data_IF_106795545440
#
_entry.id   IF_106795545440
#
_cell.length_a   1.000
_cell.length_b   1.000
_cell.length_c   1.000
_cell.angle_alpha   90.00
_cell.angle_beta   90.00
_cell.angle_gamma   90.00
#
_symmetry.space_group_name_H-M   'P 1'
#
loop_
_entity.id
_entity.type
_entity.pdbx_description
1 polymer ?
#
# COMPACT_ATOMS: atom_id res chain seq x y z
N UNK A 1 13.63 -10.19 19.08
CA UNK A 1 14.10 -8.68 17.96
C UNK A 1 14.32 -7.97 18.61
N UNK A 2 15.37 -7.01 18.60
CA UNK A 2 15.49 -5.54 19.30
C UNK A 2 14.41 -4.44 18.42
N UNK A 3 13.68 -3.80 19.39
CA UNK A 3 12.26 -3.23 19.62
C UNK A 3 12.31 -2.46 17.94
N UNK A 4 11.29 -2.64 17.35
CA UNK A 4 10.69 -2.08 15.82
C UNK A 4 12.24 -2.51 15.02
N UNK A 5 12.69 -3.83 15.03
CA UNK A 5 14.00 -3.87 14.28
C UNK A 5 13.46 -5.40 13.03
N UNK A 6 14.00 -5.23 11.85
CA UNK A 6 13.54 -6.08 11.11
C UNK A 6 14.66 -6.48 10.35
N UNK A 7 15.55 -7.61 11.12
CA UNK A 7 17.03 -7.31 10.85
C UNK A 7 18.26 -6.00 11.24
N UNK A 8 18.58 -5.92 10.40
CA UNK A 8 19.48 -4.48 10.30
C UNK A 8 18.49 -3.15 9.69
N UNK A 9 17.19 -3.47 9.55
CA UNK A 9 16.25 -2.68 8.62
C UNK A 9 15.20 -2.14 10.31
N UNK A 10 14.18 -1.03 10.11
CA UNK A 10 13.42 -0.17 10.99
C UNK A 10 14.05 0.33 11.67
N UNK A 11 13.71 0.67 13.07
CA UNK A 11 14.20 1.58 13.91
C UNK A 11 12.83 2.58 14.11
N UNK A 12 14.03 4.12 15.20
CA UNK A 12 13.07 5.08 15.30
C UNK A 12 14.08 6.01 15.04
N UNK A 13 14.47 6.59 13.65
CA UNK A 13 15.20 7.77 12.93
C UNK A 13 14.79 8.92 13.47
N UNK A 14 13.90 9.50 14.21
CA UNK A 14 13.01 10.80 14.52
C UNK A 14 14.32 11.88 15.40
N UNK A 15 13.97 13.36 15.23
CA UNK A 15 14.23 14.53 15.82
C UNK A 15 13.78 13.98 17.44
N UNK A 16 13.96 14.55 17.86
CA UNK A 16 13.36 14.57 19.57
C UNK A 16 12.05 15.41 19.73
N UNK A 17 11.71 16.30 19.12
CA UNK A 17 10.94 16.91 19.15
C UNK A 17 9.41 16.13 18.46
N UNK A 18 9.61 15.07 17.82
CA UNK A 18 8.32 13.70 17.71
C UNK A 18 8.91 12.67 18.45
N UNK A 19 10.22 12.46 18.71
CA UNK A 19 10.43 10.82 20.26
C UNK A 19 9.08 10.86 20.98
N UNK A 20 8.54 11.74 21.36
CA UNK A 20 7.14 11.75 22.76
C UNK A 20 6.30 11.67 21.89
N UNK A 21 5.65 11.65 20.68
CA UNK A 21 4.56 11.48 19.96
C UNK A 21 4.79 10.11 19.77
N UNK A 22 5.99 9.20 18.93
CA UNK A 22 6.54 7.79 18.63
C UNK A 22 6.11 7.54 19.71
N UNK A 23 6.37 7.24 20.84
CA UNK A 23 6.77 6.56 21.69
C UNK A 23 5.11 6.58 22.80
N UNK A 24 4.04 7.44 22.55
CA UNK A 24 2.79 7.58 22.97
C UNK A 24 2.06 6.26 21.86
N UNK A 25 2.16 6.76 20.72
CA UNK A 25 1.59 5.79 19.79
C UNK A 25 2.08 4.59 20.19
N UNK A 26 3.29 4.60 20.36
CA UNK A 26 3.69 2.88 20.69
C UNK A 26 3.09 2.11 21.75
N UNK A 27 3.46 3.09 22.66
CA UNK A 27 2.94 2.38 24.36
C UNK A 27 1.24 2.39 24.15
N UNK A 28 0.04 3.16 23.10
CA UNK A 28 -1.03 2.52 23.14
C UNK A 28 -1.18 1.59 22.40
N UNK A 29 -0.74 1.28 21.18
CA UNK A 29 -0.54 0.13 20.08
C UNK A 29 -0.23 -0.90 20.96
N UNK A 30 0.44 -0.73 21.87
CA UNK A 30 0.89 -2.33 22.78
C UNK A 30 -0.24 -1.99 23.61
N UNK A 31 -0.99 -1.45 24.24
CA UNK A 31 -2.39 -1.76 25.42
C UNK A 31 -3.52 -2.45 24.29
N UNK A 32 -3.52 -1.28 23.41
CA UNK A 32 -4.74 -1.71 22.46
C UNK A 32 -4.83 -2.98 21.35
N UNK A 33 -3.63 -3.10 20.94
CA UNK A 33 -3.97 -4.52 20.51
C UNK A 33 -4.31 -6.03 20.68
N UNK A 34 -4.36 -5.76 21.98
CA UNK A 34 -4.66 -7.62 22.72
C UNK A 34 -5.85 -6.46 23.41
N UNK A 35 -6.44 -5.55 23.35
CA UNK A 35 -7.35 -5.30 24.08
C UNK A 35 -8.78 -5.80 23.48
N UNK A 36 -9.54 -7.10 24.19
CA UNK A 36 -10.71 -7.28 23.47
C UNK A 36 -12.20 -6.15 22.69
N UNK A 37 -12.06 -5.73 23.85
CA UNK A 37 -13.48 -4.45 23.09
C UNK A 37 -12.79 -3.37 21.82
N UNK A 38 -11.27 -3.39 22.11
CA UNK A 38 -10.79 -2.32 21.10
C UNK A 38 -11.02 -3.53 19.34
N UNK A 39 -10.47 -4.76 20.04
CA UNK A 39 -10.83 -5.57 18.37
C UNK A 39 -12.09 -6.03 18.17
N UNK A 40 -12.99 -5.79 18.80
CA UNK A 40 -14.64 -6.17 18.68
C UNK A 40 -15.27 -5.07 17.83
N UNK A 41 -14.46 -3.58 18.38
CA UNK A 41 -15.11 -2.16 17.36
C UNK A 41 -14.66 -2.57 16.49
N UNK A 42 -13.02 -2.56 16.45
CA UNK A 42 -12.57 -2.40 14.80
C UNK A 42 -12.92 -3.73 13.68
N UNK A 43 -13.56 -5.19 14.61
CA UNK A 43 -13.53 -5.78 13.95
C UNK A 43 -15.16 -5.73 13.14
N UNK A 44 -15.96 -4.71 13.76
CA UNK A 44 -17.42 -4.52 13.52
C UNK A 44 -17.45 -3.36 12.26
N UNK A 45 -16.11 -2.24 12.53
CA UNK A 45 -15.98 -1.16 11.49
C UNK A 45 -15.49 -2.37 9.90
N UNK A 46 -14.98 -3.38 10.60
CA UNK A 46 -14.38 -4.09 9.15
C UNK A 46 -15.35 -4.41 8.70
N UNK A 47 -16.32 -5.06 8.94
CA UNK A 47 -17.23 -6.14 8.47
C UNK A 47 -18.07 -5.15 8.11
N UNK A 48 -18.80 -4.28 8.55
CA UNK A 48 -20.11 -3.79 8.15
C UNK A 48 -19.97 -2.16 7.68
N UNK A 49 -18.49 -1.76 8.09
CA UNK A 49 -18.32 -0.83 7.45
C UNK A 49 -17.47 -0.64 6.12
N UNK A 50 -16.36 -1.64 6.67
CA UNK A 50 -15.11 -1.51 5.50
C UNK A 50 -15.99 -2.79 4.02
N UNK A 51 -16.89 -3.71 4.61
CA UNK A 51 -17.50 -4.79 3.95
C UNK A 51 -16.77 -6.51 4.00
N UNK A 52 -15.74 -6.56 4.83
CA UNK A 52 -15.27 -7.51 4.72
C UNK A 52 -16.04 -8.58 5.61
N UNK A 53 -14.86 -9.54 4.80
CA UNK A 53 -14.36 -10.24 4.25
C UNK A 53 -14.15 -10.18 3.18
N UNK A 54 -13.13 -9.02 2.23
CA UNK A 54 -13.33 -9.37 0.85
C UNK A 54 -13.10 -10.82 0.35
N UNK A 55 -13.75 -10.65 -1.10
CA UNK A 55 -13.84 -11.54 -1.83
C UNK A 55 -12.73 -12.64 -2.80
N UNK A 56 -12.41 -13.67 -2.40
CA UNK A 56 -11.31 -14.00 -3.39
C UNK A 56 -12.15 -14.72 -4.67
N UNK A 57 -11.65 -14.25 -5.80
CA UNK A 57 -12.62 -14.48 -6.94
C UNK A 57 -11.65 -15.20 -8.33
N UNK A 58 -12.30 -16.25 -8.38
CA UNK A 58 -11.43 -17.25 -9.26
C UNK A 58 -11.55 -16.64 -10.97
N UNK A 59 -10.54 -15.73 -11.41
CA UNK A 59 -10.85 -15.43 -12.69
C UNK A 59 -10.38 -16.90 -13.48
N UNK A 60 -11.49 -17.23 -13.80
CA UNK A 60 -11.72 -18.65 -15.20
C UNK A 60 -11.07 -18.15 -16.54
N UNK A 61 -11.60 -16.69 -16.69
CA UNK A 61 -11.04 -16.74 -18.30
C UNK A 61 -9.85 -16.42 -18.10
N UNK A 62 -8.89 -15.94 -17.40
CA UNK A 62 -7.48 -15.47 -17.09
C UNK A 62 -6.77 -16.57 -17.03
N UNK A 63 -7.33 -17.46 -16.14
CA UNK A 63 -6.70 -18.65 -15.92
C UNK A 63 -6.99 -19.60 -17.56
N UNK A 64 -7.80 -19.85 -18.02
CA UNK A 64 -8.24 -20.62 -18.92
C UNK A 64 -7.28 -19.80 -20.55
N UNK A 65 -7.27 -18.51 -20.24
CA UNK A 65 -6.35 -17.78 -21.27
C UNK A 65 -4.89 -18.03 -21.39
N UNK A 66 -4.71 -17.87 -19.87
CA UNK A 66 -3.27 -17.66 -19.91
C UNK A 66 -2.85 -20.13 -19.44
N UNK A 67 -3.14 -20.92 -19.52
CA UNK A 67 -3.30 -22.60 -19.66
C UNK A 67 -2.50 -22.50 -19.00
N UNK A 68 -1.77 -22.41 -17.08
CA UNK A 68 -1.23 -22.73 -16.48
C UNK A 68 -2.08 -22.55 -15.01
N UNK A 69 -1.29 -21.98 -13.71
CA UNK A 69 -2.26 -22.18 -12.76
C UNK A 69 -3.11 -21.76 -13.31
N UNK A 70 -3.70 -21.83 -12.25
CA UNK A 70 -5.25 -21.51 -11.71
C UNK A 70 -4.77 -20.25 -11.01
N UNK A 71 -5.96 -19.08 -11.29
CA UNK A 71 -5.74 -17.32 -10.95
C UNK A 71 -6.77 -17.04 -10.15
N UNK A 72 -6.34 -16.42 -9.07
CA UNK A 72 -7.43 -16.18 -7.65
C UNK A 72 -6.93 -14.99 -8.18
N UNK A 73 -8.04 -13.67 -7.55
CA UNK A 73 -7.71 -12.39 -7.32
C UNK A 73 -8.62 -12.05 -6.00
N UNK A 74 -7.69 -11.20 -5.12
CA UNK A 74 -8.19 -10.95 -3.78
C UNK A 74 -8.61 -9.77 -4.11
N UNK A 75 -10.36 -9.32 -3.56
CA UNK A 75 -10.50 -8.42 -4.12
C UNK A 75 -10.68 -7.15 -3.16
N UNK A 76 -9.96 -6.53 -3.01
CA UNK A 76 -9.66 -5.43 -2.07
C UNK A 76 -10.34 -4.25 -2.28
N UNK A 77 -10.13 -4.24 -4.22
CA UNK A 77 -11.36 -3.17 -4.76
C UNK A 77 -12.55 -3.16 -4.24
N UNK A 78 -12.77 -4.13 -3.92
CA UNK A 78 -14.78 -3.92 -3.45
C UNK A 78 -14.44 -3.18 -1.92
N UNK A 79 -13.57 -3.28 -1.43
CA UNK A 79 -13.77 -2.31 0.08
C UNK A 79 -14.41 -1.23 -0.46
N UNK A 80 -14.84 -0.71 0.92
CA UNK A 80 -15.49 0.54 1.27
C UNK A 80 -14.40 1.56 0.74
N UNK A 81 -14.30 2.77 0.02
CA UNK A 81 -13.47 3.86 -0.81
C UNK A 81 -13.00 3.21 -2.02
N UNK A 82 -12.91 1.96 -2.11
CA UNK A 82 -12.03 1.11 -2.99
C UNK A 82 -11.02 0.74 -2.98
N UNK A 83 -10.63 0.31 -2.16
CA UNK A 83 -9.28 -0.07 -1.89
C UNK A 83 -8.54 -0.73 -0.93
N UNK A 84 -7.81 -1.28 -0.29
CA UNK A 84 -7.37 -2.19 0.92
C UNK A 84 -6.75 -1.05 2.04
N UNK A 85 -6.95 0.29 1.63
CA UNK A 85 -6.17 1.71 2.71
C UNK A 85 -7.03 1.54 3.39
N UNK A 86 -8.46 0.90 3.42
CA UNK A 86 -9.71 1.73 4.75
C UNK A 86 -9.16 0.93 5.46
N UNK A 87 -8.78 -0.39 5.46
CA UNK A 87 -8.39 -1.83 6.54
C UNK A 87 -7.32 -1.03 7.67
N UNK A 88 -6.27 -0.52 7.12
CA UNK A 88 -5.42 0.39 8.30
C UNK A 88 -5.98 1.63 8.84
N UNK A 89 -6.14 2.22 8.19
CA UNK A 89 -6.83 3.77 8.45
C UNK A 89 -8.61 3.58 9.39
N UNK A 90 -8.64 2.59 9.17
CA UNK A 90 -9.75 2.19 10.81
C UNK A 90 -9.43 1.68 11.80
N UNK A 91 -8.28 1.09 11.84
CA UNK A 91 -7.22 0.91 12.96
C UNK A 91 -6.53 1.70 13.50
N UNK A 92 -6.06 2.75 12.49
CA UNK A 92 -5.26 3.70 13.53
C UNK A 92 -6.24 5.11 13.57
N UNK A 93 -7.20 5.15 12.92
CA UNK A 93 -8.38 6.24 13.17
C UNK A 93 -8.85 6.08 14.72
N UNK A 94 -9.20 4.27 14.82
CA UNK A 94 -10.04 4.19 16.38
C UNK A 94 -9.06 4.12 17.44
N UNK A 95 -7.15 3.67 17.02
CA UNK A 95 -6.41 3.92 18.02
C UNK A 95 -5.94 5.17 18.65
N UNK A 96 -6.59 6.40 17.51
CA UNK A 96 -6.02 7.68 17.80
C UNK A 96 -7.02 8.23 18.60
N UNK A 97 -8.29 7.69 18.16
CA UNK A 97 -9.63 8.05 19.06
C UNK A 97 -9.69 7.56 20.70
N UNK A 98 -8.95 6.31 20.78
CA UNK A 98 -9.00 5.71 22.05
C UNK A 98 -7.78 6.37 22.48
N UNK A 99 -6.23 7.20 22.02
CA UNK A 99 -5.68 8.25 22.38
C UNK A 99 -6.18 9.63 22.87
N UNK A 100 -7.49 9.73 22.38
CA UNK A 100 -7.84 11.16 22.80
C UNK A 100 -7.57 12.22 22.08
N UNK A 101 -7.28 11.81 20.57
CA UNK A 101 -6.99 12.41 19.50
C UNK A 101 -7.96 13.00 18.91
N UNK A 102 -8.51 14.18 18.49
CA UNK A 102 -9.33 14.86 17.69
C UNK A 102 -8.90 15.14 16.30
N UNK A 103 -7.84 15.09 15.92
CA UNK A 103 -7.65 16.00 14.49
C UNK A 103 -6.30 14.44 13.89
N UNK A 104 -6.83 14.16 12.62
CA UNK A 104 -6.37 13.15 11.79
C UNK A 104 -5.34 13.80 10.67
N UNK A 105 -3.84 13.42 10.49
CA UNK A 105 -3.35 14.28 9.43
C UNK A 105 -2.48 12.42 8.17
N UNK A 106 -3.05 13.27 7.22
CA UNK A 106 -2.21 12.24 6.11
C UNK A 106 -1.66 12.85 5.02
N UNK A 107 -0.69 11.66 4.63
CA UNK A 107 0.04 11.78 2.91
C UNK A 107 -0.66 11.10 1.94
N UNK A 108 -0.79 11.88 1.18
CA UNK A 108 -1.12 10.77 -0.21
C UNK A 108 -0.84 10.86 -1.74
N UNK A 109 -0.47 9.44 -2.36
CA UNK A 109 -0.02 10.27 -3.95
C UNK A 109 -1.21 9.55 -4.61
N UNK A 110 -1.61 8.57 -4.90
CA UNK A 110 -3.06 8.54 -5.52
C UNK A 110 -4.22 9.00 -5.15
N UNK A 111 -4.22 9.08 -3.98
CA UNK A 111 -5.28 9.80 -3.14
C UNK A 111 -5.99 8.87 -2.33
N UNK A 112 -5.91 8.11 -2.60
CA UNK A 112 -6.82 6.46 -1.81
C UNK A 112 -6.24 6.87 -0.47
N UNK A 113 -5.50 7.05 0.38
CA UNK A 113 -4.93 6.60 1.29
C UNK A 113 -6.00 8.11 2.01
N UNK A 114 -5.67 8.82 1.05
CA UNK A 114 -6.09 10.30 1.47
C UNK A 114 -7.67 10.39 1.58
N UNK A 115 -8.09 9.58 0.66
CA UNK A 115 -9.70 9.08 0.84
C UNK A 115 -10.23 8.36 1.87
N UNK A 116 -9.49 7.40 2.25
CA UNK A 116 -9.39 6.30 3.46
C UNK A 116 -9.90 6.86 4.88
N UNK A 117 -8.61 7.98 5.08
CA UNK A 117 -8.24 8.86 5.94
C UNK A 117 -9.66 10.06 6.29
N UNK A 118 -9.91 10.76 5.17
CA UNK A 118 -11.11 12.02 4.91
C UNK A 118 -11.96 10.67 5.58
N UNK A 119 -12.87 9.66 5.21
CA UNK A 119 -13.90 9.01 5.38
C UNK A 119 -13.54 8.43 7.14
N UNK A 120 -12.87 8.06 7.48
CA UNK A 120 -12.31 7.78 8.95
C UNK A 120 -12.80 8.57 9.90
N UNK A 121 -11.94 9.62 9.69
CA UNK A 121 -12.48 11.19 10.08
C UNK A 121 -13.96 11.52 10.39
N UNK A 122 -14.56 11.63 8.98
CA UNK A 122 -15.46 11.85 9.16
C UNK A 122 -16.87 10.94 9.82
N UNK A 123 -16.24 9.41 9.68
CA UNK A 123 -17.16 8.86 10.67
C UNK A 123 -16.86 9.14 11.78
N UNK A 124 -15.91 9.13 12.16
CA UNK A 124 -15.11 9.77 14.34
C UNK A 124 -15.30 10.75 14.40
N UNK A 125 -16.11 11.91 13.49
CA UNK A 125 -16.40 13.60 14.23
C UNK A 125 -14.68 13.73 14.15
N UNK A 126 -13.61 13.31 13.69
CA UNK A 126 -12.58 13.82 13.79
C UNK A 126 -12.16 14.73 12.84
N UNK A 127 -10.95 15.95 12.95
CA UNK A 127 -10.52 16.92 12.12
C UNK A 127 -9.68 16.06 11.14
N UNK A 128 -9.60 16.40 9.50
CA UNK A 128 -9.25 16.00 8.70
C UNK A 128 -8.03 16.86 7.83
N UNK A 129 -6.82 16.99 8.03
CA UNK A 129 -6.00 17.74 6.87
C UNK A 129 -4.81 16.47 6.30
N UNK A 130 -5.19 16.92 4.82
CA UNK A 130 -4.13 15.65 3.54
C UNK A 130 -3.17 16.37 3.16
N UNK A 131 -2.44 16.31 2.95
CA UNK A 131 -0.78 16.24 2.33
C UNK A 131 -0.77 15.60 0.91
N UNK A 132 -0.77 16.56 -0.22
CA UNK A 132 -0.61 15.78 -1.43
C UNK A 132 0.41 16.55 -2.30
N UNK A 133 1.21 15.96 -2.85
CA UNK A 133 1.84 16.61 -3.69
C UNK A 133 1.12 17.19 -4.98
N UNK A 134 1.87 18.63 -5.54
CA UNK A 134 1.03 19.54 -6.25
C UNK A 134 0.70 18.83 -7.43
N UNK A 135 1.96 18.31 -8.20
CA UNK A 135 1.26 17.07 -9.33
C UNK A 135 0.81 16.35 -9.01
N UNK A 136 0.69 15.10 -8.14
CA UNK A 136 -0.34 14.25 -7.68
C UNK A 136 -1.69 14.63 -7.81
N UNK A 137 -2.07 15.90 -7.20
CA UNK A 137 -3.64 16.59 -6.98
C UNK A 137 -3.72 16.60 -8.39
N UNK A 138 -3.22 16.97 -9.23
CA UNK A 138 -3.54 17.14 -10.66
C UNK A 138 -3.93 15.96 -11.58
N UNK A 139 -2.87 14.90 -11.31
CA UNK A 139 -3.04 13.93 -11.96
C UNK A 139 -4.69 12.60 -11.11
N UNK A 140 -4.74 13.74 -9.96
CA UNK A 140 -5.72 12.84 -9.46
C UNK A 140 -6.78 13.51 -8.41
N UNK A 141 -7.03 14.46 -9.60
CA UNK A 141 -8.08 15.77 -9.09
C UNK A 141 -9.14 14.86 -8.80
N UNK A 142 -10.07 13.96 -9.07
CA UNK A 142 -11.14 13.23 -8.18
C UNK A 142 -11.29 12.54 -7.17
N UNK A 143 -10.04 12.36 -6.56
CA UNK A 143 -9.66 12.06 -5.91
C UNK A 143 -9.61 13.66 -4.27
N UNK A 144 -8.99 14.33 -5.27
CA UNK A 144 -9.00 15.50 -4.03
C UNK A 144 -10.30 16.39 -4.05
N UNK A 145 -10.95 16.20 -4.69
CA UNK A 145 -12.81 16.50 -4.60
C UNK A 145 -13.27 15.48 -3.57
N UNK A 146 -13.09 14.21 -3.88
CA UNK A 146 -13.84 13.25 -2.87
C UNK A 146 -13.36 13.63 -1.39
N UNK A 147 -12.11 14.18 -0.98
CA UNK A 147 -11.30 14.50 0.05
C UNK A 147 -12.43 15.41 0.78
N UNK A 148 -11.92 16.68 0.16
CA UNK A 148 -12.66 17.90 0.05
C UNK A 148 -14.30 17.87 0.47
N UNK A 149 -15.06 16.64 -0.25
CA UNK A 149 -16.78 16.32 0.07
C UNK A 149 -16.58 15.59 1.50
N UNK A 150 -15.72 14.60 1.52
CA UNK A 150 -16.03 14.59 3.45
C UNK A 150 -15.05 14.85 4.16
N UNK A 151 -14.95 16.14 3.91
CA UNK A 151 -14.91 17.39 5.04
C UNK A 151 -13.39 17.90 4.98
N UNK A 152 -12.50 16.94 4.79
CA UNK A 152 -10.83 17.23 4.78
C UNK A 152 -10.72 18.43 3.55
N UNK A 153 -9.34 19.44 5.16
CA UNK A 153 -8.83 19.96 4.14
C UNK A 153 -7.37 19.03 3.46
N UNK A 154 -7.30 19.61 2.21
CA UNK A 154 -6.33 19.13 1.43
C UNK A 154 -5.13 20.11 1.33
N UNK A 155 -3.74 20.15 1.47
CA UNK A 155 -2.64 20.62 1.12
C UNK A 155 -2.02 20.43 0.10
N UNK A 156 -1.80 21.29 -0.97
CA UNK A 156 -0.66 20.65 -2.06
C UNK A 156 0.47 21.18 -1.45
N UNK A 157 1.30 19.97 -1.67
CA UNK A 157 2.81 20.51 -1.78
C UNK A 157 3.64 20.91 -2.88
N UNK A 158 4.33 22.16 -3.15
CA UNK A 158 5.01 22.14 -3.95
C UNK A 158 6.67 22.24 -3.62
N UNK A 159 7.07 21.81 -2.87
CA UNK A 159 8.57 20.93 -2.59
C UNK A 159 9.09 20.13 -2.73
N UNK A 160 10.25 20.14 -3.46
CA UNK A 160 11.09 18.88 -3.99
C UNK A 160 10.53 18.77 -5.35
N UNK A 161 9.72 17.17 -5.43
CA UNK A 161 9.33 16.80 -6.90
C UNK A 161 8.09 17.06 -6.82
N UNK A 162 7.35 17.70 -5.79
CA UNK A 162 5.78 17.55 -5.66
C UNK A 162 5.09 16.47 -5.37
N UNK A 163 5.66 15.36 -5.36
CA UNK A 163 4.99 14.04 -5.16
C UNK A 163 5.06 13.42 -3.82
N UNK A 164 4.60 12.18 -3.81
CA UNK A 164 4.36 11.38 -2.54
C UNK A 164 4.95 11.48 -1.31
N UNK A 165 6.59 11.24 -2.01
CA UNK A 165 7.83 11.74 -0.88
C UNK A 165 7.81 12.82 -0.32
N UNK A 166 7.12 13.91 -0.69
CA UNK A 166 7.30 15.56 -0.42
C UNK A 166 6.07 15.67 0.53
N UNK A 167 5.09 14.75 0.53
CA UNK A 167 3.62 15.00 1.31
C UNK A 167 4.06 14.55 2.51
N UNK A 168 4.78 12.98 2.50
CA UNK A 168 5.04 12.20 3.75
C UNK A 168 6.20 13.26 4.43
N UNK A 169 7.00 14.29 3.40
CA UNK A 169 8.17 14.80 4.71
C UNK A 169 7.02 16.46 5.34
N UNK A 170 6.31 16.69 4.73
CA UNK A 170 5.20 17.95 4.72
C UNK A 170 4.37 17.14 6.04
N UNK A 171 3.41 16.00 6.13
CA UNK A 171 2.82 15.55 7.11
C UNK A 171 3.81 15.36 8.74
N UNK A 172 4.89 14.94 8.00
CA UNK A 172 6.17 14.81 9.64
C UNK A 172 5.76 16.42 10.10
N UNK A 173 6.50 17.24 9.13
CA UNK A 173 6.82 18.65 9.47
C UNK A 173 5.25 19.07 10.49
N UNK A 174 4.13 19.00 9.94
CA UNK A 174 2.59 19.38 10.36
C UNK A 174 2.87 18.84 11.35
N UNK A 175 3.04 17.50 11.89
CA UNK A 175 2.68 16.80 13.10
C UNK A 175 3.48 17.19 14.48
N UNK A 176 4.98 17.80 14.07
CA UNK A 176 5.82 18.57 14.99
C UNK A 176 4.82 19.52 15.52
N UNK A 177 4.02 20.19 15.04
CA UNK A 177 3.25 21.16 15.47
C UNK A 177 2.35 21.20 16.17
N UNK A 178 1.72 19.91 16.31
CA UNK A 178 0.56 19.38 17.14
C UNK A 178 0.29 18.28 17.62
N UNK A 179 1.53 17.78 18.22
CA UNK A 179 1.54 16.33 18.74
C UNK A 179 0.25 15.89 19.71
N UNK A 180 -0.10 16.65 20.36
CA UNK A 180 -1.43 16.67 21.76
C UNK A 180 -2.09 16.32 20.74
N UNK A 181 -3.10 17.02 20.26
CA UNK A 181 -4.06 16.55 19.71
C UNK A 181 -4.65 15.89 18.20
N UNK A 182 -3.06 15.97 17.40
CA UNK A 182 -3.15 15.01 16.44
C UNK A 182 -2.51 13.57 15.93
N UNK A 183 -3.04 12.69 15.41
CA UNK A 183 -2.39 11.89 14.75
C UNK A 183 -2.36 11.66 13.54
N UNK A 184 -0.65 11.18 12.95
CA UNK A 184 -0.51 10.97 11.78
C UNK A 184 -0.85 9.79 11.68
N UNK A 185 -1.66 9.64 10.45
CA UNK A 185 -2.11 8.44 9.91
C UNK A 185 -1.34 7.92 8.48
N UNK A 186 -0.41 7.19 8.93
CA UNK A 186 0.51 7.03 7.57
C UNK A 186 -0.15 5.93 6.76
N UNK A 187 0.01 6.20 5.81
CA UNK A 187 -0.44 5.74 4.67
C UNK A 187 0.18 3.84 4.18
N UNK A 188 1.60 3.62 4.58
CA UNK A 188 2.10 2.10 4.23
C UNK A 188 3.01 2.19 5.72
N UNK A 189 3.37 0.91 5.11
CA UNK A 189 4.41 0.31 6.13
C UNK A 189 5.79 0.58 6.04
N UNK A 190 5.50 1.74 6.42
CA UNK A 190 7.04 2.40 6.15
C UNK A 190 7.33 3.43 7.89
N UNK A 191 8.24 4.14 7.54
CA UNK A 191 8.34 5.13 8.76
C UNK A 191 9.17 4.79 9.89
N UNK A 192 9.28 5.29 10.92
CA UNK A 192 9.83 4.94 12.11
C UNK A 192 8.85 4.13 12.99
N UNK A 193 9.53 3.46 13.69
CA UNK A 193 8.54 2.55 14.48
C UNK A 193 7.77 3.09 15.75
N UNK A 194 6.45 2.81 15.85
CA UNK A 194 5.92 1.61 15.58
C UNK A 194 5.24 1.42 14.00
N UNK A 195 5.16 2.15 13.28
CA UNK A 195 4.22 2.55 12.04
C UNK A 195 4.46 0.86 11.01
N UNK A 196 5.21 0.50 11.24
CA UNK A 196 5.58 -0.69 10.11
C UNK A 196 4.83 -1.55 10.65
N UNK A 197 4.59 -1.96 11.94
CA UNK A 197 4.29 -2.96 12.94
C UNK A 197 2.52 -2.38 12.76
N UNK A 198 2.57 -1.81 13.11
CA UNK A 198 0.65 -1.49 13.40
C UNK A 198 0.33 -1.22 11.43
N UNK A 199 0.81 -0.67 10.88
CA UNK A 199 0.15 -1.28 9.53
C UNK A 199 0.26 -2.17 8.82
N UNK A 200 0.96 -3.08 8.90
CA UNK A 200 1.49 -4.58 8.36
C UNK A 200 -0.03 -5.21 9.12
N UNK A 201 0.07 -4.77 10.68
CA UNK A 201 -0.89 -5.80 11.81
C UNK A 201 -2.05 -5.69 10.85
N UNK A 202 -2.63 -4.00 11.19
CA UNK A 202 -4.04 -4.10 10.48
C UNK A 202 -4.29 -4.45 8.85
N UNK A 203 -3.25 -4.39 7.67
CA UNK A 203 -3.12 -5.21 6.89
C UNK A 203 -3.62 -6.13 6.84
N UNK A 204 -2.92 -7.02 7.83
CA UNK A 204 -2.84 -8.77 7.86
C UNK A 204 -3.93 -9.14 8.06
N UNK A 205 -5.25 -9.01 8.09
CA UNK A 205 -6.30 -9.40 7.49
C UNK A 205 -6.40 -9.71 6.31
N UNK A 206 -6.05 -9.31 5.48
CA UNK A 206 -5.91 -9.79 3.58
C UNK A 206 -5.63 -11.16 3.72
N UNK A 207 -3.91 -11.30 4.21
CA UNK A 207 -3.55 -12.84 3.89
C UNK A 207 -4.02 -13.64 5.15
N UNK A 208 -4.26 -13.16 6.23
CA UNK A 208 -5.68 -14.64 7.20
C UNK A 208 -6.35 -14.57 6.12
N UNK A 209 -7.95 -13.87 5.46
CA UNK A 209 -9.04 -14.04 4.47
C UNK A 209 -8.14 -15.11 3.45
N UNK A 210 -7.02 -14.63 2.92
CA UNK A 210 -6.51 -15.38 1.74
C UNK A 210 -6.46 -16.62 2.00
N UNK A 211 -5.74 -17.10 3.19
CA UNK A 211 -5.37 -18.62 3.56
C UNK A 211 -6.82 -19.18 3.80
N UNK A 212 -7.45 -18.68 4.84
CA UNK A 212 -8.82 -19.24 5.04
C UNK A 212 -10.22 -19.52 3.61
N UNK A 213 -9.62 -18.64 2.55
CA UNK A 213 -10.54 -19.01 1.45
C UNK A 213 -9.96 -19.65 0.69
N UNK A 214 -8.84 -20.32 0.57
CA UNK A 214 -7.38 -20.67 -0.15
C UNK A 214 -8.11 -22.49 0.07
N UNK A 215 -7.95 -22.67 1.18
CA UNK A 215 -8.51 -23.75 2.06
C UNK A 215 -9.58 -24.27 1.79
N UNK A 216 -10.65 -23.35 2.12
CA UNK A 216 -12.55 -23.43 1.56
C UNK A 216 -12.53 -24.02 0.14
N UNK A 217 -11.86 -23.14 -1.01
CA UNK A 217 -11.87 -23.60 -1.86
C UNK A 217 -11.01 -24.67 -2.80
N UNK A 218 -9.90 -24.66 -2.50
CA UNK A 218 -8.50 -25.36 -2.76
C UNK A 218 -8.47 -26.77 -2.15
N UNK A 219 -8.67 -26.75 -0.17
CA UNK A 219 -8.47 -27.51 0.18
C UNK A 219 -6.77 -27.41 0.66
N UNK A 220 -6.23 -26.22 -0.07
CA UNK A 220 -4.73 -26.17 0.11
C UNK A 220 -4.84 -24.76 0.30
N UNK A 221 -3.28 -24.12 0.42
CA UNK A 221 -2.63 -22.99 0.73
C UNK A 221 -2.46 -23.00 -0.95
N UNK A 222 -2.41 -21.37 -1.12
CA UNK A 222 -1.67 -21.24 -2.48
C UNK A 222 -0.25 -21.46 -2.94
N UNK A 223 0.07 -21.33 -4.17
CA UNK A 223 1.80 -21.93 -4.17
C UNK A 223 2.10 -20.18 -4.89
N UNK A 224 1.64 -19.27 -4.61
CA UNK A 224 2.11 -18.36 -4.95
C UNK A 224 0.97 -17.20 -4.68
N UNK A 225 1.39 -16.22 -3.90
CA UNK A 225 0.95 -14.83 -3.57
C UNK A 225 1.60 -13.83 -3.82
N UNK A 226 0.93 -12.95 -4.53
CA UNK A 226 1.68 -11.90 -5.59
C UNK A 226 0.48 -10.57 -5.00
N UNK A 227 1.86 -9.40 -5.11
CA UNK A 227 0.98 -7.81 -4.37
C UNK A 227 2.15 -6.94 -5.96
N UNK A 228 1.29 -5.87 -5.63
CA UNK A 228 2.41 -4.77 -6.20
C UNK A 228 3.26 -3.94 -4.92
N UNK A 229 4.10 -3.54 -5.30
CA UNK A 229 5.23 -2.63 -4.10
C UNK A 229 5.41 -1.60 -4.17
N UNK A 230 5.08 -0.50 -3.55
CA UNK A 230 5.85 0.94 -3.11
C UNK A 230 6.38 1.01 -2.40
N UNK A 231 5.90 1.43 -0.91
CA UNK A 231 5.99 1.51 0.13
C UNK A 231 5.31 0.23 0.89
N UNK A 232 4.67 -1.03 0.22
CA UNK A 232 4.39 -1.94 0.82
C UNK A 232 3.87 -2.40 1.29
N UNK A 233 2.24 -1.44 1.28
CA UNK A 233 1.52 -1.89 3.02
C UNK A 233 -0.02 -2.76 2.18
N UNK A 234 -0.29 -3.28 0.99
CA UNK A 234 -1.19 -4.09 0.70
C UNK A 234 0.05 -5.38 0.65
N UNK A 235 1.26 -5.33 0.03
CA UNK A 235 1.89 -6.77 0.07
C UNK A 235 1.82 -7.18 1.00
N UNK A 236 2.59 -5.96 2.40
CA UNK A 236 2.35 -7.02 3.53
C UNK A 236 1.40 -7.43 4.09
N UNK A 237 0.27 -6.94 3.67
CA UNK A 237 -1.05 -7.40 4.19
C UNK A 237 -1.23 -8.52 3.97
N UNK A 238 -1.05 -9.08 2.31
CA UNK A 238 -1.37 -10.29 1.60
C UNK A 238 -0.03 -10.97 2.23
N UNK A 239 0.95 -11.02 2.70
CA UNK A 239 2.20 -11.73 2.79
C UNK A 239 2.19 -12.51 4.38
N UNK A 240 2.17 -11.69 4.88
CA UNK A 240 2.25 -11.70 6.43
C UNK A 240 1.80 -12.95 7.32
N UNK A 241 0.44 -13.13 6.94
CA UNK A 241 0.23 -14.81 7.39
C UNK A 241 0.80 -15.84 6.77
N UNK A 242 1.34 -15.79 5.47
CA UNK A 242 1.98 -16.93 4.98
C UNK A 242 3.95 -16.92 4.80
N UNK A 243 4.37 -15.89 6.03
CA UNK A 243 5.57 -15.85 5.87
C UNK A 243 6.48 -17.22 6.75
N UNK A 244 5.80 -17.78 7.27
CA UNK A 244 5.89 -19.38 7.90
C UNK A 244 5.72 -20.53 7.49
N UNK A 245 4.61 -20.14 6.33
CA UNK A 245 4.52 -21.46 5.49
C UNK A 245 5.62 -20.94 4.12
N UNK A 246 6.57 -21.74 4.25
CA UNK A 246 7.84 -21.84 3.28
C UNK A 246 7.34 -22.26 1.84
N UNK A 247 6.64 -23.26 1.63
CA UNK A 247 5.76 -23.78 0.24
C UNK A 247 5.40 -22.81 -0.20
N UNK A 248 4.60 -21.20 0.46
CA UNK A 248 4.18 -20.46 -0.57
C UNK A 248 5.35 -19.44 -0.57
N UNK A 249 5.41 -18.99 -2.33
CA UNK A 249 6.63 -17.84 -2.74
C UNK A 249 5.51 -16.89 -2.59
N UNK A 250 6.62 -15.79 -1.76
CA UNK A 250 5.64 -14.45 -1.82
C UNK A 250 6.27 -13.71 -2.92
N UNK A 251 5.64 -12.67 -3.82
CA UNK A 251 6.00 -12.25 -4.67
C UNK A 251 5.47 -10.54 -4.69
N UNK A 252 6.59 -9.60 -4.51
CA UNK A 252 6.32 -8.21 -4.88
C UNK A 252 6.67 -7.68 -6.19
N UNK A 253 5.69 -6.87 -6.60
CA UNK A 253 6.10 -6.42 -8.29
C UNK A 253 6.50 -5.28 -7.88
N UNK A 254 7.82 -4.55 -8.18
CA UNK A 254 7.45 -3.02 -7.79
C UNK A 254 7.38 -2.18 -9.54
N UNK A 255 7.68 -0.90 -9.27
CA UNK A 255 7.20 -0.16 -10.09
C UNK A 255 8.54 -0.04 -10.84
N UNK A 256 8.74 -0.45 -12.14
CA UNK A 256 10.10 -0.37 -13.00
C UNK A 256 9.97 0.89 -13.72
N UNK A 257 8.96 2.00 -13.99
CA UNK A 257 9.07 2.91 -14.50
C UNK A 257 9.02 2.61 -15.90
N UNK A 258 9.94 3.43 -16.44
CA UNK A 258 10.63 2.99 -17.95
C UNK A 258 11.80 2.15 -18.20
N UNK A 259 12.13 1.26 -17.04
CA UNK A 259 13.15 0.44 -16.64
C UNK A 259 14.10 0.71 -15.74
N UNK A 260 14.79 -0.40 -15.25
CA UNK A 260 15.83 -0.57 -14.12
C UNK A 260 16.80 0.36 -13.91
N UNK A 261 17.40 0.21 -15.57
CA UNK A 261 18.79 1.01 -16.08
C UNK A 261 18.74 2.17 -16.46
N UNK A 262 16.89 3.04 -16.16
CA UNK A 262 16.76 4.21 -16.44
C UNK A 262 17.00 5.07 -15.14
N UNK A 263 16.55 6.67 -15.04
CA UNK A 263 16.91 7.04 -14.12
C UNK A 263 14.90 7.49 -14.19
N UNK A 264 14.39 6.98 -14.25
CA UNK A 264 12.75 7.34 -14.81
C UNK A 264 12.18 5.67 -13.85
N UNK A 265 13.13 5.24 -12.85
CA UNK A 265 12.40 4.28 -12.02
C UNK A 265 12.32 3.87 -10.51
N UNK A 266 10.95 3.44 -9.48
CA UNK A 266 10.73 3.40 -8.66
C UNK A 266 10.74 1.91 -7.79
N UNK A 267 11.57 1.14 -8.67
CA UNK A 267 11.97 0.02 -8.49
C UNK A 267 12.95 0.04 -7.45
N UNK A 268 12.70 0.22 -6.08
CA UNK A 268 13.66 0.27 -4.54
C UNK A 268 14.62 -0.72 -4.44
N UNK A 269 14.05 -2.09 -4.45
CA UNK A 269 14.98 -3.29 -4.24
C UNK A 269 15.81 -3.66 -5.47
N UNK A 270 15.50 -3.26 -6.88
CA UNK A 270 16.24 -3.25 -7.77
C UNK A 270 17.20 -2.56 -8.12
N UNK A 271 17.18 -1.47 -7.58
CA UNK A 271 18.25 -0.16 -7.37
C UNK A 271 18.40 0.44 -6.04
N UNK A 272 17.90 0.62 -5.20
CA UNK A 272 18.16 1.64 -4.02
C UNK A 272 19.16 0.82 -3.10
N UNK A 273 19.49 1.26 -2.50
CA UNK A 273 20.93 1.05 -1.50
C UNK A 273 20.21 1.41 0.28
N UNK A 274 21.01 0.74 1.03
CA UNK A 274 20.45 1.07 2.54
C UNK A 274 20.83 2.28 2.63
N UNK A 275 19.65 2.92 3.59
CA UNK A 275 20.18 4.14 4.65
C UNK A 275 19.02 4.49 5.60
N UNK A 276 19.04 5.82 5.83
CA UNK A 276 17.63 6.05 6.57
C UNK A 276 17.43 7.08 5.85
N UNK A 277 15.72 6.87 5.93
CA UNK A 277 14.86 7.53 5.09
C UNK A 277 13.14 7.44 5.99
N UNK A 278 12.95 8.98 6.19
CA UNK A 278 11.57 9.08 6.85
C UNK A 278 11.65 8.38 7.91
N UNK A 279 12.73 8.46 9.20
CA UNK A 279 12.86 7.92 10.46
C UNK A 279 13.01 6.52 10.39
N UNK A 280 12.82 5.83 9.34
CA UNK A 280 13.24 4.14 9.27
C UNK A 280 14.77 4.20 8.47
N UNK A 281 15.41 2.69 8.67
CA UNK A 281 16.19 1.84 8.29
C UNK A 281 15.87 1.12 7.18
N UNK A 282 16.22 1.35 5.97
CA UNK A 282 15.22 0.43 5.08
C UNK A 282 16.20 0.49 3.41
N UNK A 283 15.69 -0.22 2.29
CA UNK A 283 16.23 0.35 0.79
C UNK A 283 15.53 1.54 0.44
N UNK A 284 16.56 2.54 -0.18
CA UNK A 284 16.01 3.68 -0.74
C UNK A 284 16.47 3.80 -2.02
N UNK A 285 15.91 4.70 -3.02
CA UNK A 285 16.80 5.25 -4.38
C UNK A 285 17.42 6.24 -4.06
N UNK A 286 18.59 6.04 -4.27
CA UNK A 286 19.72 7.37 -3.79
C UNK A 286 20.33 7.75 -5.33
N UNK A 287 21.32 9.00 -4.95
CA UNK A 287 22.14 9.25 -6.15
C UNK A 287 23.35 8.95 -5.65
N UNK A 288 24.38 9.64 -6.67
CA UNK A 288 25.89 8.93 -5.78
C UNK A 288 26.43 9.80 -5.01
N UNK A 289 25.57 10.40 -4.22
CA UNK A 289 26.60 11.66 -3.05
C UNK A 289 25.13 11.00 -1.90
N UNK A 290 24.22 10.04 -1.66
CA UNK A 290 23.33 8.89 -1.13
C UNK A 290 22.45 9.86 -0.75
N UNK A 291 21.81 10.80 -1.47
CA UNK A 291 20.86 11.87 -1.22
C UNK A 291 19.19 10.94 -1.79
N UNK A 292 18.16 11.32 -1.69
CA UNK A 292 17.46 10.75 -2.28
C UNK A 292 16.74 10.91 -3.82
N UNK A 293 16.80 9.90 -4.81
CA UNK A 293 16.92 10.53 -6.06
C UNK A 293 15.70 10.58 -6.25
N UNK A 294 15.61 11.42 -7.35
CA UNK A 294 14.21 11.60 -8.11
C UNK A 294 13.41 9.91 -8.69
N UNK A 295 12.52 9.73 -8.50
CA UNK A 295 11.64 8.65 -8.67
C UNK A 295 10.64 8.65 -10.09
N UNK A 296 10.37 7.72 -10.62
CA UNK A 296 9.34 7.62 -10.91
C UNK A 296 8.38 6.86 -11.96
N UNK A 297 7.09 6.56 -11.75
CA UNK A 297 6.04 5.66 -12.25
C UNK A 297 4.73 6.21 -12.92
N UNK A 298 4.19 5.41 -13.45
CA UNK A 298 2.82 5.90 -14.01
C UNK A 298 1.97 5.65 -12.83
N UNK A 299 2.20 4.90 -12.31
CA UNK A 299 1.09 4.77 -11.00
C UNK A 299 1.58 5.73 -10.02
N UNK A 300 0.79 7.20 -9.54
CA UNK A 300 1.30 7.67 -8.17
C UNK A 300 1.31 7.11 -6.71
N UNK A 301 0.26 5.69 -6.86
CA UNK A 301 0.74 5.33 -5.60
C UNK A 301 1.68 4.38 -5.53
N UNK A 302 2.45 4.33 -6.25
CA UNK A 302 3.76 3.19 -6.33
C UNK A 302 5.26 4.33 -6.66
N UNK A 303 4.91 5.42 -6.63
CA UNK A 303 5.77 6.97 -7.23
C UNK A 303 6.70 7.18 -5.90
N UNK A 304 6.97 6.32 -4.93
CA UNK A 304 7.71 6.42 -3.50
C UNK A 304 9.72 5.89 -3.69
N UNK A 305 10.57 6.83 -3.21
CA UNK A 305 11.80 6.23 -3.32
C UNK A 305 12.26 5.29 -2.51
N UNK A 306 11.41 4.61 -1.60
CA UNK A 306 11.75 3.61 -0.46
C UNK A 306 10.60 2.63 -0.53
N UNK A 307 11.05 1.64 0.35
CA UNK A 307 10.47 0.25 0.75
C UNK A 307 10.34 0.26 2.50
N UNK A 308 9.21 -0.44 2.74
CA UNK A 308 8.72 -0.70 4.29
C UNK A 308 10.15 -1.84 4.96
N UNK A 309 10.54 -1.80 6.09
CA UNK A 309 11.55 -2.18 6.34
C UNK A 309 11.57 -3.93 6.40
N UNK A 310 10.33 -4.61 6.55
CA UNK A 310 9.99 -5.27 6.62
C UNK A 310 10.44 -6.18 5.58
N UNK A 311 9.59 -5.55 4.56
CA UNK A 311 10.15 -5.80 2.85
C UNK A 311 11.37 -6.22 2.79
N UNK A 312 12.22 -4.95 2.83
CA UNK A 312 14.04 -4.94 2.93
C UNK A 312 14.42 -6.23 3.74
N UNK A 313 13.83 -6.73 4.74
CA UNK A 313 14.25 -7.89 5.35
C UNK A 313 13.71 -9.01 4.97
N UNK A 314 12.63 -9.19 4.46
CA UNK A 314 12.12 -10.19 3.94
C UNK A 314 12.85 -10.58 2.08
N UNK A 315 13.38 -9.81 1.69
CA UNK A 315 14.08 -9.77 0.56
C UNK A 315 15.98 -10.14 1.09
N UNK A 316 15.71 -9.70 2.12
CA UNK A 316 17.39 -9.98 2.72
C UNK A 316 17.64 -12.00 3.24
N UNK A 317 16.27 -11.78 3.78
CA UNK A 317 16.45 -13.36 3.73
C UNK A 317 15.91 -14.31 2.59
N UNK A 318 15.72 -13.61 1.88
CA UNK A 318 15.51 -15.09 0.68
C UNK A 318 13.71 -15.08 0.57
N UNK A 319 12.77 -14.91 2.04
CA UNK A 319 11.77 -15.09 1.98
C UNK A 319 10.55 -14.69 0.69
N UNK A 320 10.91 -13.16 0.54
CA UNK A 320 10.02 -12.59 -0.85
C UNK A 320 11.34 -12.61 -2.05
N UNK A 321 10.19 -12.42 -3.27
CA UNK A 321 11.40 -12.21 -4.13
C UNK A 321 10.36 -10.61 -4.80
N UNK A 322 11.46 -10.22 -5.14
CA UNK A 322 11.08 -8.57 -5.84
C UNK A 322 11.44 -8.37 -7.05
N UNK A 323 10.15 -8.62 -7.70
CA UNK A 323 10.07 -8.29 -9.55
C UNK A 323 9.83 -7.05 -10.19
N UNK A 324 10.64 -6.00 -10.57
CA UNK A 324 10.33 -4.95 -11.63
C UNK A 324 9.35 -5.14 -12.85
N UNK A 325 8.68 -3.99 -12.92
CA UNK A 325 8.15 -4.40 -14.04
C UNK A 325 7.55 -2.71 -14.63
N UNK A 326 7.45 -2.46 -15.76
CA UNK A 326 7.79 -1.69 -16.48
C UNK A 326 5.62 -1.10 -16.66
N UNK A 327 6.01 0.56 -17.21
CA UNK A 327 4.65 1.06 -17.35
C UNK A 327 4.02 0.51 -18.29
N UNK A 328 4.74 -0.22 -19.11
CA UNK A 328 3.81 -0.52 -20.49
C UNK A 328 3.48 -1.97 -20.27
N UNK A 329 4.13 -2.71 -19.42
CA UNK A 329 3.78 -4.03 -18.83
C UNK A 329 2.68 -4.64 -17.55
N UNK A 330 2.72 -3.13 -16.86
CA UNK A 330 1.41 -2.91 -16.15
C UNK A 330 0.55 -2.25 -16.88
N UNK A 331 0.59 -1.03 -17.80
CA UNK A 331 -0.94 -0.91 -18.68
C UNK A 331 -1.57 -1.87 -19.57
N UNK A 332 -0.43 -2.75 -20.55
CA UNK A 332 -1.10 -4.09 -20.78
C UNK A 332 -1.73 -4.98 -19.98
N UNK A 333 -1.48 -4.98 -18.76
CA UNK A 333 -2.10 -6.12 -17.78
C UNK A 333 -2.89 -5.54 -17.22
N UNK A 334 -3.14 -3.91 -17.34
CA UNK A 334 -4.30 -3.44 -16.92
C UNK A 334 -5.94 -3.28 -17.75
N UNK A 335 -5.33 -3.30 -18.87
CA UNK A 335 -6.09 -3.43 -20.20
C UNK A 335 -6.50 -5.31 -20.67
N UNK A 336 -5.66 -5.99 -20.23
CA UNK A 336 -5.37 -7.02 -20.20
C UNK A 336 -6.84 -7.48 -19.72
N UNK A 337 -6.35 -7.81 -18.24
CA UNK A 337 -7.86 -7.81 -17.21
C UNK A 337 -9.09 -6.87 -17.13
N UNK A 338 -8.95 -5.77 -18.01
CA UNK A 338 -10.02 -5.24 -17.66
C UNK A 338 -11.42 -5.79 -18.80
N UNK A 339 -10.49 -6.64 -19.87
CA UNK A 339 -10.83 -7.30 -20.98
C UNK A 339 -11.28 -8.69 -20.91
N UNK A 340 -10.65 -9.40 -19.93
CA UNK A 340 -10.57 -10.79 -19.81
C UNK A 340 -11.34 -11.15 -18.68
N UNK A 341 -11.59 -10.49 -17.76
CA UNK A 341 -12.63 -10.34 -16.36
C UNK A 341 -13.07 -9.41 -15.90
N UNK A 342 -13.25 -8.65 -17.44
CA UNK A 342 -14.50 -7.78 -16.62
C UNK A 342 -13.84 -6.84 -15.73
N UNK A 343 -12.64 -6.62 -14.86
CA UNK A 343 -12.37 -5.88 -13.65
C UNK A 343 -11.06 -5.17 -14.17
N UNK A 344 -11.68 -3.54 -13.84
CA UNK A 344 -10.23 -2.50 -14.03
C UNK A 344 -9.96 -2.31 -12.42
N UNK A 345 -8.42 -3.33 -12.55
CA UNK A 345 -7.72 -2.45 -11.61
C UNK A 345 -7.91 -1.21 -11.64
N UNK A 346 -6.85 -1.24 -9.99
CA UNK A 346 -5.62 0.42 -10.22
C UNK A 346 -4.56 -0.02 -10.95
N UNK A 347 -4.11 0.89 -11.17
CA UNK A 347 -2.57 0.62 -12.48
C UNK A 347 -1.70 0.28 -11.02
N UNK A 348 -1.50 0.08 -9.70
CA UNK A 348 -0.91 -0.15 -9.09
C UNK A 348 -0.61 -1.59 -8.35
N UNK A 349 -2.21 -2.17 -9.10
CA UNK A 349 -2.59 -3.67 -8.89
C UNK A 349 -1.87 -4.54 -10.35
N UNK A 350 -2.38 -3.73 -11.41
CA UNK A 350 -1.68 -4.15 -12.43
C UNK A 350 -0.47 -4.49 -12.69
N UNK A 351 0.27 -3.95 -12.06
CA UNK A 351 1.87 -4.40 -11.94
C UNK A 351 2.06 -5.79 -11.56
N UNK A 352 1.15 -5.96 -10.48
CA UNK A 352 1.36 -7.87 -10.30
C UNK A 352 0.54 -8.39 -11.15
N UNK A 353 -0.29 -8.16 -12.14
CA UNK A 353 -1.15 -8.71 -12.86
C UNK A 353 -0.54 -9.01 -14.11
N UNK A 354 0.26 -7.87 -14.30
CA UNK A 354 1.75 -8.07 -15.29
C UNK A 354 2.52 -9.09 -15.49
N UNK A 355 3.01 -9.10 -14.23
CA UNK A 355 3.70 -10.53 -13.96
C UNK A 355 3.24 -11.90 -13.56
N UNK A 356 2.21 -11.79 -13.24
CA UNK A 356 1.51 -12.97 -13.42
C UNK A 356 1.09 -13.72 -14.87
N UNK A 357 0.62 -12.78 -15.37
CA UNK A 357 0.94 -12.91 -17.52
C UNK A 357 2.27 -13.88 -17.50
N UNK A 358 2.97 -13.68 -17.07
CA UNK A 358 4.48 -14.11 -17.59
C UNK A 358 4.71 -15.37 -16.86
N UNK A 359 4.22 -15.58 -15.49
CA UNK A 359 4.90 -16.76 -14.84
C UNK A 359 3.50 -17.93 -15.22
N UNK A 360 2.41 -17.44 -15.07
CA UNK A 360 0.98 -18.41 -14.68
C UNK A 360 1.26 -19.97 -16.11
N UNK A 361 1.58 -19.29 -17.04
CA UNK A 361 1.91 -20.13 -18.65
C UNK A 361 2.64 -21.34 -18.02
N UNK A 362 3.91 -20.92 -17.06
CA UNK A 362 4.95 -21.86 -17.10
C UNK A 362 4.32 -23.03 -15.80
N UNK A 363 3.68 -22.37 -15.23
CA UNK A 363 2.98 -23.40 -13.77
C UNK A 363 2.18 -24.71 -13.97
N UNK A 364 1.98 -25.61 -13.19
CA UNK A 364 1.36 -26.63 -13.49
C UNK A 364 0.01 -26.25 -13.15
N UNK A 365 -1.17 -27.00 -13.74
CA UNK A 365 -2.65 -26.30 -13.51
C UNK A 365 -3.08 -26.65 -12.51
N UNK A 366 -2.10 -27.70 -11.81
CA UNK A 366 -3.00 -27.58 -10.11
C UNK A 366 -2.28 -26.68 -9.27
N UNK A 367 -1.25 -26.01 -9.81
CA UNK A 367 -1.43 -24.91 -8.85
C UNK A 367 -1.60 -23.65 -9.05
N UNK A 368 -1.80 -22.92 -7.90
CA UNK A 368 -2.69 -21.66 -8.05
C UNK A 368 -1.64 -20.01 -7.20
N UNK A 369 -1.99 -18.90 -8.34
CA UNK A 369 -1.24 -18.04 -8.04
C UNK A 369 -2.88 -17.20 -7.30
N UNK A 370 -2.41 -16.25 -5.79
CA UNK A 370 -3.56 -15.16 -5.62
C UNK A 370 -2.80 -14.27 -5.97
N UNK A 371 -3.50 -13.21 -6.43
CA UNK A 371 -2.97 -12.01 -7.26
C UNK A 371 -3.80 -10.65 -6.27
N UNK A 372 -3.63 -9.29 -5.56
CA UNK A 372 -3.65 -8.81 -4.41
C UNK A 372 -4.25 -7.61 -5.50
N UNK A 373 -5.31 -8.13 -5.73
CA UNK A 373 -6.06 -6.60 -6.55
C UNK A 373 -6.57 -5.73 -5.48
N UNK A 374 -5.56 -4.76 -5.19
CA UNK A 374 -5.26 -3.75 -3.76
C UNK A 374 -6.39 -2.27 -3.64
N UNK A 375 -6.60 -2.15 -5.21
CA UNK A 375 -7.84 -1.30 -5.18
C UNK A 375 -8.61 -1.12 -6.76
N UNK A 376 -9.46 -0.37 -7.04
CA UNK A 376 -9.94 -0.37 -8.60
C UNK A 376 -9.53 0.77 -9.27
N UNK A 377 -9.67 0.88 -10.34
CA UNK A 377 -8.83 1.73 -11.19
C UNK A 377 -10.06 2.64 -12.08
N UNK A 378 -10.97 3.13 -11.50
CA UNK A 378 -11.71 4.10 -12.41
C UNK A 378 -10.89 5.32 -12.60
N UNK A 379 -9.84 6.00 -11.45
CA UNK A 379 -9.53 6.83 -10.58
C UNK A 379 -8.47 6.98 -12.05
N UNK A 380 -8.00 6.04 -12.88
CA UNK A 380 -6.70 5.35 -13.53
C UNK A 380 -7.11 5.86 -14.94
N UNK A 381 -8.37 5.52 -15.40
CA UNK A 381 -8.69 5.41 -17.14
C UNK A 381 -7.95 6.77 -17.57
N UNK A 382 -8.17 7.71 -17.10
CA UNK A 382 -7.90 8.97 -17.63
C UNK A 382 -6.43 9.31 -17.62
N UNK A 383 -5.43 8.87 -16.94
CA UNK A 383 -3.85 8.46 -17.19
C UNK A 383 -3.44 7.58 -18.12
N UNK A 384 -4.41 6.72 -18.25
CA UNK A 384 -3.79 4.95 -19.18
C UNK A 384 -4.33 5.73 -20.70
N UNK A 385 -5.91 6.18 -21.12
CA UNK A 385 -6.06 7.02 -22.00
C UNK A 385 -4.77 8.47 -22.70
N UNK A 386 -4.51 8.98 -21.45
CA UNK A 386 -3.52 9.75 -21.85
C UNK A 386 -2.10 9.53 -22.22
N UNK A 387 -2.09 7.75 -21.76
CA UNK A 387 -0.80 7.05 -21.96
C UNK A 387 -0.72 6.53 -23.30
N UNK A 388 -1.97 6.00 -23.87
CA UNK A 388 -2.43 5.61 -25.11
C UNK A 388 -2.38 7.01 -26.25
N UNK A 389 -2.60 7.96 -25.61
CA UNK A 389 -2.36 9.08 -26.73
C UNK A 389 -4.39 9.32 -26.98
N UNK A 390 -4.43 8.68 -26.12
CA UNK A 390 -6.05 9.25 -26.13
C UNK A 390 -6.87 10.00 -25.46
N UNK A 391 -7.58 10.94 -25.50
CA UNK A 391 -7.99 12.35 -25.04
C UNK A 391 -9.46 11.73 -24.36
N UNK A 392 -9.63 12.04 -23.05
CA UNK A 392 -10.87 12.10 -22.69
C UNK A 392 -11.49 13.34 -21.99
N UNK A 393 -11.97 13.60 -22.88
CA UNK A 393 -12.95 14.76 -22.29
C UNK A 393 -13.86 14.47 -20.82
N UNK A 394 -13.36 14.92 -19.78
CA UNK A 394 -14.33 14.78 -18.54
C UNK A 394 -15.56 16.33 -19.28
#
# INVERSE_FOLDING_TARGET
>A
MSKGRFGVHGGQYMPETLMNAVIELEEAYNHYKNDPAFNAELTELLNNYAGRPSRLYFAEHMTRDLGGAKIYLKREDLNHTGAHKINNVLGQALLAKKMGKTRLIAETGAGQHGVATATAAALMGMECVVFMGVEDTERQALNVYRMRLLGAEVIPVSTGTGTLKDACSAAFREWTSRIDDTHYCLGSCMGPHPFPTIVRDFQSVISKEIKEQMLEKEGKLPDVVMACVGGGSNAIGAFYNFIEDEGVRLIGCEAAGRGVNTAETAATIATGRLGIFHGMKSYFCQDEYGQIAPVYSISAGLDYPGIGPEHAYLHDIGRAEYVPVTDDEAVNAFEYLSRIEGIIPAIESAHAVAHAIKIAPTMRKDQTIVINISGRGDKDCAAIARYRGEDIHE
#
